data_IF_684488424402
#
_entry.id   IF_684488424402
#
_cell.length_a   1.000
_cell.length_b   1.000
_cell.length_c   1.000
_cell.angle_alpha   90.00
_cell.angle_beta   90.00
_cell.angle_gamma   90.00
#
_symmetry.space_group_name_H-M   'P 1'
#
loop_
_entity.id
_entity.type
_entity.pdbx_description
1 polymer ?
#
# COMPACT_ATOMS: atom_id res chain seq x y z
N UNK A 1 -4.57 7.74 -27.79
CA UNK A 1 -5.15 7.82 -26.07
C UNK A 1 -6.83 7.43 -26.34
N UNK A 2 -7.64 6.53 -24.88
CA UNK A 2 -8.08 6.69 -25.08
C UNK A 2 -9.45 7.37 -24.71
N UNK A 3 -10.42 8.29 -25.32
CA UNK A 3 -10.61 9.75 -25.41
C UNK A 3 -11.23 10.31 -23.67
N UNK A 4 -10.58 9.02 -22.50
CA UNK A 4 -11.17 9.76 -21.63
C UNK A 4 -12.68 9.72 -20.80
N UNK A 5 -13.79 8.93 -21.87
CA UNK A 5 -15.11 9.25 -22.07
C UNK A 5 -15.15 7.25 -20.59
N UNK A 6 -16.14 7.90 -19.65
CA UNK A 6 -16.20 6.35 -19.35
C UNK A 6 -17.27 5.84 -19.90
N UNK A 7 -17.59 4.67 -19.62
CA UNK A 7 -18.22 3.58 -20.11
C UNK A 7 -20.28 3.91 -19.44
N UNK A 8 -19.87 4.41 -18.55
CA UNK A 8 -21.26 4.76 -17.84
C UNK A 8 -20.94 5.72 -17.22
N UNK A 9 -21.98 6.97 -16.91
CA UNK A 9 -22.48 8.33 -15.56
C UNK A 9 -23.16 8.12 -15.19
N UNK A 10 -23.45 8.12 -13.73
CA UNK A 10 -24.25 7.78 -12.86
C UNK A 10 -24.88 8.92 -12.62
N UNK A 11 -26.67 9.06 -12.92
CA UNK A 11 -27.61 9.64 -12.28
C UNK A 11 -27.44 10.18 -10.76
N UNK A 12 -26.58 10.58 -9.67
CA UNK A 12 -26.07 10.58 -8.22
C UNK A 12 -25.58 11.83 -8.03
N UNK A 13 -25.85 12.65 -9.09
CA UNK A 13 -25.87 14.86 -9.28
C UNK A 13 -24.29 15.26 -8.66
N UNK A 14 -23.22 14.18 -9.27
CA UNK A 14 -21.76 14.91 -9.28
C UNK A 14 -21.20 14.83 -9.93
N UNK A 15 -20.51 16.09 -10.24
CA UNK A 15 -20.08 16.48 -11.41
C UNK A 15 -18.41 16.39 -12.04
N UNK A 16 -18.16 15.67 -12.83
CA UNK A 16 -16.95 15.19 -12.91
C UNK A 16 -15.57 15.48 -12.47
N UNK A 17 -15.58 16.68 -11.89
CA UNK A 17 -14.41 17.50 -10.69
C UNK A 17 -15.15 16.72 -9.59
N UNK A 18 -15.74 16.79 -9.08
CA UNK A 18 -16.27 15.44 -7.62
C UNK A 18 -15.81 13.75 -7.88
N UNK A 19 -15.91 14.06 -8.95
CA UNK A 19 -15.94 12.14 -9.52
C UNK A 19 -14.27 12.16 -9.51
N UNK A 20 -13.85 13.15 -10.00
CA UNK A 20 -12.26 12.61 -9.84
C UNK A 20 -11.39 12.98 -9.23
N UNK A 21 -11.81 13.51 -8.06
CA UNK A 21 -11.49 13.45 -6.43
C UNK A 21 -11.97 12.89 -5.62
N UNK A 22 -13.04 12.26 -6.16
CA UNK A 22 -13.15 10.83 -5.17
C UNK A 22 -11.81 10.13 -4.74
N UNK A 23 -11.74 10.04 -3.24
CA UNK A 23 -10.49 9.20 -2.59
C UNK A 23 -10.85 7.48 -3.35
N UNK A 24 -9.63 7.26 -3.48
CA UNK A 24 -9.94 5.49 -3.84
C UNK A 24 -9.20 4.72 -3.18
N UNK A 25 -9.59 3.66 -2.50
CA UNK A 25 -8.73 2.08 -2.33
C UNK A 25 -8.36 1.18 -3.14
N UNK A 26 -7.48 1.36 -3.61
CA UNK A 26 -6.54 0.34 -4.54
C UNK A 26 -5.61 -0.86 -4.02
N UNK A 27 -6.37 -1.89 -4.59
CA UNK A 27 -5.62 -3.16 -4.26
C UNK A 27 -4.61 -3.40 -5.66
N UNK A 28 -3.28 -3.79 -5.46
CA UNK A 28 -2.53 -4.70 -6.19
C UNK A 28 -2.16 -6.46 -5.70
N UNK A 29 -3.20 -7.24 -6.09
CA UNK A 29 -2.61 -8.85 -6.09
C UNK A 29 -2.56 -9.02 -6.44
N UNK A 30 -2.24 -10.70 -6.46
CA UNK A 30 -1.95 -11.76 -7.47
C UNK A 30 -0.49 -12.44 -7.09
N UNK A 31 -0.13 -13.65 -7.76
CA UNK A 31 0.95 -14.37 -7.59
C UNK A 31 2.35 -13.84 -8.25
N UNK A 32 1.90 -13.19 -9.28
CA UNK A 32 3.07 -12.74 -10.20
C UNK A 32 3.72 -10.99 -9.94
N UNK A 33 4.79 -11.19 -9.87
CA UNK A 33 5.98 -9.67 -9.75
C UNK A 33 4.93 -8.74 -10.65
N UNK A 34 4.67 -7.67 -9.46
CA UNK A 34 4.89 -6.48 -9.86
C UNK A 34 4.46 -5.38 -9.07
N UNK A 35 3.85 -5.98 -7.94
CA UNK A 35 2.65 -5.44 -7.07
C UNK A 35 2.91 -3.99 -6.41
N UNK A 36 4.24 -4.37 -5.54
CA UNK A 36 5.32 -3.44 -4.94
C UNK A 36 5.54 -2.02 -5.99
N UNK A 37 6.39 -2.51 -7.04
CA UNK A 37 6.77 -1.33 -8.00
C UNK A 37 5.38 -0.95 -8.88
N UNK A 38 3.79 -1.21 -8.80
CA UNK A 38 3.60 -0.62 -9.44
C UNK A 38 3.17 0.33 -8.58
N UNK A 39 2.66 0.12 -7.40
CA UNK A 39 2.36 0.88 -5.80
C UNK A 39 3.29 2.19 -6.01
N UNK A 40 4.19 1.81 -5.81
CA UNK A 40 5.95 2.59 -6.14
C UNK A 40 5.78 3.70 -7.25
N UNK A 41 5.52 2.92 -8.36
CA UNK A 41 5.15 4.08 -9.51
C UNK A 41 4.22 4.93 -9.22
N UNK A 42 3.12 4.74 -8.76
CA UNK A 42 1.83 5.70 -8.28
C UNK A 42 2.03 6.87 -7.50
N UNK A 43 2.93 6.14 -6.47
CA UNK A 43 3.41 6.85 -5.20
C UNK A 43 4.35 8.39 -6.20
N UNK A 44 5.14 7.71 -6.93
CA UNK A 44 5.96 8.46 -7.59
C UNK A 44 5.24 9.84 -8.23
N UNK A 45 4.48 9.34 -9.06
CA UNK A 45 3.12 10.11 -9.27
C UNK A 45 2.62 10.90 -8.53
N UNK A 46 2.53 10.76 -7.57
CA UNK A 46 1.51 11.79 -6.63
C UNK A 46 2.15 12.24 -6.44
N UNK A 47 3.68 12.05 -6.15
CA UNK A 47 4.65 12.94 -5.39
C UNK A 47 5.48 13.97 -6.14
N UNK A 48 4.93 13.51 -7.75
CA UNK A 48 5.47 14.66 -8.75
C UNK A 48 4.19 15.44 -8.46
N UNK A 49 3.24 15.78 -8.69
CA UNK A 49 2.14 16.84 -8.93
C UNK A 49 2.04 17.30 -7.03
N UNK A 50 2.81 17.19 -6.57
CA UNK A 50 2.29 18.19 -4.77
C UNK A 50 1.74 17.19 -4.01
N UNK A 51 1.97 15.58 -4.11
CA UNK A 51 1.07 14.97 -3.09
C UNK A 51 1.73 14.90 -1.52
N UNK A 52 1.26 14.65 -0.35
CA UNK A 52 2.44 14.37 0.69
C UNK A 52 2.02 12.52 1.07
N UNK A 53 3.18 11.81 0.72
CA UNK A 53 2.87 10.78 0.74
C UNK A 53 3.55 9.74 1.64
N UNK A 54 2.83 8.69 2.00
CA UNK A 54 3.55 8.03 3.37
C UNK A 54 3.37 6.37 3.25
N UNK A 55 4.80 5.98 2.76
CA UNK A 55 4.79 4.37 2.75
C UNK A 55 4.91 3.60 3.95
N UNK A 56 4.44 2.30 3.75
CA UNK A 56 4.11 1.59 5.32
C UNK A 56 4.82 0.39 4.66
N UNK A 57 6.20 -0.06 4.81
CA UNK A 57 5.86 -1.40 4.14
C UNK A 57 5.71 -2.39 5.36
N UNK A 58 4.81 -3.53 5.30
CA UNK A 58 4.88 -4.59 6.29
C UNK A 58 6.07 -5.78 5.89
N UNK A 59 6.07 -6.73 6.18
CA UNK A 59 6.72 -8.20 6.42
C UNK A 59 7.73 -8.08 5.19
N UNK A 60 8.87 -7.21 6.19
CA UNK A 60 10.19 -7.83 5.01
C UNK A 60 11.72 -7.54 5.96
N UNK A 61 12.45 -8.36 5.76
CA UNK A 61 13.63 -8.46 6.94
C UNK A 61 14.62 -7.28 6.91
N UNK A 62 14.39 -6.42 8.17
CA UNK A 62 15.45 -5.39 8.10
C UNK A 62 16.96 -5.04 7.52
N UNK A 63 17.17 -6.20 6.76
CA UNK A 63 18.82 -5.90 6.06
C UNK A 63 18.67 -5.93 4.70
N UNK A 64 17.26 -6.40 4.24
CA UNK A 64 16.98 -5.80 2.81
C UNK A 64 16.78 -4.56 2.56
N UNK A 65 17.55 -3.67 1.75
CA UNK A 65 17.77 -2.21 1.76
C UNK A 65 17.07 -1.90 0.18
N UNK A 66 15.58 -1.70 -0.49
CA UNK A 66 14.76 -1.65 -1.49
C UNK A 66 15.15 -0.26 -2.64
N UNK A 67 15.58 -0.35 -3.70
CA UNK A 67 16.03 0.68 -4.55
C UNK A 67 15.09 1.73 -4.17
N UNK A 68 14.17 1.34 -4.49
CA UNK A 68 12.53 2.67 -4.14
C UNK A 68 12.99 3.54 -3.12
N UNK A 69 12.91 2.38 -1.63
CA UNK A 69 13.41 3.25 0.11
C UNK A 69 14.11 3.86 -0.57
N UNK A 70 15.65 3.81 -0.94
CA UNK A 70 16.63 4.28 -1.03
C UNK A 70 16.53 6.24 -2.33
N UNK A 71 15.68 6.01 -3.00
CA UNK A 71 14.89 7.10 -3.95
C UNK A 71 14.20 7.40 -3.23
N UNK A 72 12.91 7.24 -2.43
CA UNK A 72 12.26 7.88 -2.14
C UNK A 72 12.35 8.87 -0.87
N UNK A 73 13.50 8.31 -0.09
CA UNK A 73 13.66 9.21 1.48
C UNK A 73 14.72 10.69 0.43
N UNK A 74 15.39 10.28 -0.60
CA UNK A 74 16.06 11.42 -1.19
C UNK A 74 14.86 12.53 -1.89
N UNK A 75 13.61 11.96 -2.08
CA UNK A 75 12.84 12.67 -2.68
C UNK A 75 12.01 13.28 -1.51
N UNK A 76 12.56 13.37 -0.60
CA UNK A 76 11.63 13.70 0.89
C UNK A 76 10.41 12.69 1.36
N UNK A 77 10.35 11.96 0.41
CA UNK A 77 8.90 11.18 0.86
C UNK A 77 9.13 10.29 1.73
N UNK A 78 8.26 10.10 3.38
CA UNK A 78 8.26 9.53 4.85
C UNK A 78 7.65 7.70 3.77
N UNK A 79 8.92 7.25 4.80
CA UNK A 79 9.14 5.51 4.80
C UNK A 79 9.09 4.87 6.22
N UNK A 80 8.08 4.02 6.27
CA UNK A 80 8.32 3.28 7.50
C UNK A 80 8.15 2.13 7.35
N UNK A 81 9.21 1.28 8.24
CA UNK A 81 9.13 -0.32 7.39
C UNK A 81 9.02 -0.83 9.41
N UNK A 82 7.77 -1.44 9.08
CA UNK A 82 7.35 -2.21 10.31
C UNK A 82 7.67 -3.18 10.67
N UNK A 83 7.86 -3.52 12.16
CA UNK A 83 8.41 -4.97 12.57
C UNK A 83 10.29 -4.72 12.79
N UNK A 84 10.79 -3.54 12.42
CA UNK A 84 12.36 -3.60 12.80
C UNK A 84 12.20 -2.42 13.39
N UNK A 85 12.00 -2.55 15.14
CA UNK A 85 12.36 -1.53 15.99
C UNK A 85 12.11 -0.16 15.78
N UNK A 86 10.42 -0.13 15.21
CA UNK A 86 10.07 1.20 14.83
C UNK A 86 9.07 1.45 16.37
N UNK A 87 9.10 0.73 17.39
CA UNK A 87 8.65 1.21 18.60
C UNK A 87 9.35 2.82 18.64
N UNK A 88 8.23 3.65 19.36
CA UNK A 88 8.74 4.71 20.01
C UNK A 88 8.80 4.50 21.68
N UNK A 89 9.03 3.46 21.74
CA UNK A 89 9.24 2.73 23.33
C UNK A 89 9.46 1.17 22.99
N UNK A 90 10.41 1.16 22.91
CA UNK A 90 11.59 0.05 23.57
C UNK A 90 13.28 -0.65 23.48
N UNK A 91 14.34 -0.46 23.81
CA UNK A 91 15.70 -1.38 24.08
C UNK A 91 15.22 -2.84 23.15
N UNK A 92 16.06 -3.29 21.90
CA UNK A 92 16.84 -4.20 21.71
C UNK A 92 16.99 -5.12 22.52
N UNK A 93 16.24 -6.07 22.21
CA UNK A 93 16.54 -7.17 22.57
C UNK A 93 15.38 -8.27 22.95
N UNK A 94 14.83 -9.22 22.25
CA UNK A 94 14.13 -10.29 22.01
C UNK A 94 13.67 -10.77 21.02
N UNK A 95 13.23 -11.96 20.45
CA UNK A 95 12.32 -12.11 19.18
C UNK A 95 10.89 -11.50 18.82
N UNK A 96 10.93 -10.46 18.38
CA UNK A 96 10.40 -9.66 17.88
C UNK A 96 8.74 -10.19 17.70
N UNK A 97 7.56 -9.78 18.50
CA UNK A 97 6.15 -9.86 18.24
C UNK A 97 5.85 -9.18 17.29
N UNK A 98 6.11 -9.77 16.26
CA UNK A 98 5.64 -9.07 15.02
C UNK A 98 3.93 -9.16 14.69
N UNK A 99 2.90 -9.42 15.76
CA UNK A 99 2.12 -8.79 15.64
C UNK A 99 1.45 -7.81 16.25
N UNK A 100 2.18 -7.82 17.12
CA UNK A 100 1.94 -6.76 17.96
C UNK A 100 2.85 -5.24 17.03
N UNK A 101 3.55 -5.81 16.84
CA UNK A 101 4.49 -4.28 15.51
C UNK A 101 3.14 -4.18 14.23
N UNK A 102 3.00 -5.46 13.90
CA UNK A 102 1.59 -4.73 13.13
C UNK A 102 0.46 -4.10 13.53
N UNK A 103 0.10 -4.61 14.39
CA UNK A 103 -0.96 -3.35 15.10
C UNK A 103 -0.60 -2.59 14.96
N UNK A 104 0.70 -2.29 15.89
CA UNK A 104 1.21 -0.82 16.18
C UNK A 104 1.26 0.06 14.67
N UNK A 105 1.80 -0.72 14.04
CA UNK A 105 1.76 0.31 12.63
C UNK A 105 0.63 0.61 11.67
N UNK A 106 -0.21 -0.39 12.15
CA UNK A 106 -2.09 -0.42 11.65
C UNK A 106 -2.45 1.07 12.55
N UNK A 107 -2.02 0.95 13.84
CA UNK A 107 -2.93 2.14 14.85
C UNK A 107 -2.20 3.67 14.74
N UNK A 108 -0.71 3.45 13.76
CA UNK A 108 -0.40 4.67 13.40
C UNK A 108 -0.83 5.33 11.83
N UNK A 109 -0.96 4.28 11.41
CA UNK A 109 -1.69 4.54 10.15
C UNK A 109 -2.91 5.36 10.31
N UNK A 110 -3.93 4.53 11.05
CA UNK A 110 -4.88 4.74 11.38
C UNK A 110 -5.17 6.76 12.27
N UNK A 111 -3.90 6.55 12.96
CA UNK A 111 -3.93 7.98 13.80
C UNK A 111 -3.43 9.36 12.57
N UNK A 112 -2.76 8.92 11.53
CA UNK A 112 -2.47 9.64 10.41
C UNK A 112 -3.72 9.64 9.27
N UNK A 113 -4.42 9.09 9.57
CA UNK A 113 -5.49 9.06 8.02
C UNK A 113 -6.69 10.43 8.77
N UNK A 114 -6.87 9.90 10.05
CA UNK A 114 -7.43 10.83 11.05
C UNK A 114 -7.10 12.13 10.80
N UNK A 115 -5.57 12.40 11.04
CA UNK A 115 -5.15 13.75 10.80
C UNK A 115 -4.85 14.50 9.39
N UNK A 116 -4.90 13.69 8.70
CA UNK A 116 -5.17 13.81 6.94
C UNK A 116 -3.67 13.83 6.64
N UNK A 117 -2.40 13.34 7.32
CA UNK A 117 -1.34 13.80 7.06
C UNK A 117 -0.94 13.39 5.45
N UNK A 118 -1.31 12.26 5.00
CA UNK A 118 -0.80 12.34 3.75
C UNK A 118 -2.18 12.15 2.83
N UNK A 119 -1.90 12.84 1.12
CA UNK A 119 -2.88 12.41 0.37
C UNK A 119 -2.75 11.11 -0.36
N UNK A 120 -1.45 10.32 -0.44
CA UNK A 120 -1.45 9.02 -0.51
C UNK A 120 -0.68 7.85 0.73
N UNK A 121 -1.79 7.29 1.11
CA UNK A 121 -0.80 5.95 1.97
C UNK A 121 -0.57 4.59 1.32
N UNK A 122 0.65 4.21 0.81
CA UNK A 122 0.96 2.99 0.40
C UNK A 122 1.32 1.94 1.37
N UNK A 123 0.68 0.66 1.70
CA UNK A 123 0.30 -0.12 2.43
C UNK A 123 0.60 -1.27 1.71
N UNK A 124 2.17 -1.14 1.44
CA UNK A 124 3.25 -2.38 1.19
C UNK A 124 3.08 -4.13 1.72
N UNK A 125 2.51 -4.90 0.79
CA UNK A 125 2.52 -6.36 1.71
C UNK A 125 1.33 -6.24 3.02
N UNK A 126 0.28 -5.55 2.64
CA UNK A 126 0.04 -5.35 4.03
C UNK A 126 -1.50 -5.98 4.23
N UNK A 127 -1.44 -7.09 3.19
CA UNK A 127 -2.53 -8.20 3.13
C UNK A 127 -2.29 -9.40 4.22
N UNK A 128 -0.60 -9.82 4.53
CA UNK A 128 0.16 -10.20 5.10
C UNK A 128 -0.50 -10.40 6.45
N UNK A 129 -0.19 -9.54 7.11
CA UNK A 129 -1.07 -9.10 8.46
C UNK A 129 -2.51 -9.17 8.64
N UNK A 130 -3.06 -8.92 7.68
CA UNK A 130 -4.63 -8.98 7.57
C UNK A 130 -5.07 -11.03 7.58
N UNK A 131 -4.12 -11.91 6.73
CA UNK A 131 -4.60 -12.94 6.65
C UNK A 131 -3.95 -13.82 7.59
N UNK A 132 -2.41 -13.27 8.34
CA UNK A 132 -2.42 -13.83 9.82
C UNK A 132 -3.42 -13.57 10.76
N UNK A 133 -4.41 -12.95 10.95
CA UNK A 133 -5.18 -12.50 12.32
C UNK A 133 -4.16 -11.24 12.98
N UNK A 134 -3.12 -10.90 12.37
CA UNK A 134 -2.41 -9.61 13.40
C UNK A 134 -3.26 -8.43 13.44
N UNK A 135 -4.09 -8.29 12.23
CA UNK A 135 -4.99 -6.86 11.58
C UNK A 135 -6.62 -7.28 11.33
N UNK A 136 -7.02 -7.40 11.94
CA UNK A 136 -8.67 -7.31 11.66
C UNK A 136 -8.98 -6.62 10.60
N UNK A 137 -9.76 -7.48 9.27
CA UNK A 137 -10.02 -7.12 8.03
C UNK A 137 -11.21 -5.83 8.51
N UNK A 138 -12.17 -6.28 9.50
CA UNK A 138 -13.14 -5.60 10.07
C UNK A 138 -12.44 -3.83 10.43
N UNK A 139 -11.83 -3.93 11.02
CA UNK A 139 -11.04 -2.45 11.22
C UNK A 139 -10.60 -2.07 10.02
N UNK A 140 -10.29 -2.57 9.35
CA UNK A 140 -8.83 -2.26 8.19
C UNK A 140 -10.64 -1.49 7.15
N UNK A 141 -11.12 -2.44 6.97
CA UNK A 141 -12.32 -1.62 6.03
C UNK A 141 -13.64 -0.53 6.93
N UNK A 142 -14.24 -0.77 8.39
CA UNK A 142 -14.63 0.81 9.41
C UNK A 142 -13.59 1.69 8.72
N UNK A 143 -12.04 1.67 9.15
CA UNK A 143 -11.34 2.49 8.49
C UNK A 143 -11.10 3.22 7.47
N UNK A 144 -11.26 2.58 6.42
CA UNK A 144 -10.96 2.84 4.99
C UNK A 144 -12.57 3.49 5.01
N UNK A 145 -13.29 2.84 5.24
CA UNK A 145 -14.72 3.71 4.69
C UNK A 145 -15.15 5.43 5.51
N UNK A 146 -14.52 5.14 6.61
CA UNK A 146 -14.54 6.38 7.71
C UNK A 146 -14.12 7.80 7.09
N UNK A 147 -12.32 7.37 6.88
CA UNK A 147 -11.14 7.93 6.88
C UNK A 147 -11.94 9.35 6.18
N UNK A 148 -11.27 10.08 6.82
CA UNK A 148 -12.29 11.77 6.68
C UNK A 148 -11.01 12.50 5.23
N UNK A 149 -11.45 13.38 4.91
CA UNK A 149 -10.61 14.08 3.51
C UNK A 149 -10.31 13.34 2.26
N UNK A 150 -9.47 13.44 1.49
CA UNK A 150 -9.20 13.10 0.11
C UNK A 150 -8.01 12.05 -0.07
N UNK A 151 -8.42 11.19 0.50
CA UNK A 151 -6.90 10.15 1.14
C UNK A 151 -7.04 9.19 0.26
N UNK A 152 -6.41 8.63 -0.52
CA UNK A 152 -5.87 7.88 -1.19
C UNK A 152 -5.00 6.66 -0.49
N UNK A 153 -5.50 5.27 -1.24
CA UNK A 153 -4.67 4.33 -0.40
C UNK A 153 -4.08 3.23 -1.53
N UNK A 154 -3.28 2.75 -1.98
CA UNK A 154 -2.84 1.38 -2.29
C UNK A 154 -2.57 0.64 -1.32
N UNK A 155 -3.04 -0.55 -1.51
CA UNK A 155 -2.69 -2.16 -0.30
C UNK A 155 -1.87 -2.97 -1.53
N UNK A 156 -0.90 -3.28 -1.37
CA UNK A 156 -0.02 -4.72 -1.73
C UNK A 156 0.33 -5.72 -1.62
N UNK A 157 0.07 -7.11 -1.71
CA UNK A 157 0.33 -8.23 -1.70
C UNK A 157 -0.34 -9.20 -2.49
N UNK A 158 0.23 -10.31 -1.77
CA UNK A 158 -0.46 -11.98 -2.19
C UNK A 158 -2.01 -12.22 -1.26
N UNK A 159 -2.65 -12.88 -2.30
CA UNK A 159 -4.38 -13.00 -1.77
C UNK A 159 -4.46 -12.15 -0.82
N UNK A 160 -5.18 -10.94 -1.53
CA UNK A 160 -5.55 -10.36 -0.53
C UNK A 160 -7.06 -10.84 -0.25
N UNK A 161 -7.43 -10.30 0.99
CA UNK A 161 -8.85 -10.81 1.59
C UNK A 161 -10.11 -10.28 0.83
N UNK A 162 -11.18 -11.04 -0.11
CA UNK A 162 -12.15 -11.20 -0.57
C UNK A 162 -13.23 -9.92 -0.46
N UNK A 163 -13.05 -9.73 0.84
CA UNK A 163 -14.05 -8.38 1.54
C UNK A 163 -13.51 -6.75 1.07
N UNK A 164 -11.94 -7.02 1.58
CA UNK A 164 -11.03 -5.86 0.94
C UNK A 164 -11.36 -5.82 -0.48
N UNK A 165 -11.41 -6.93 -1.60
CA UNK A 165 -11.39 -6.70 -2.89
C UNK A 165 -12.72 -6.36 -3.46
N UNK A 166 -14.11 -6.58 -2.82
CA UNK A 166 -14.99 -5.82 -2.87
C UNK A 166 -15.48 -4.50 -2.09
N UNK A 167 -14.65 -4.11 -0.92
CA UNK A 167 -14.28 -2.68 -0.79
C UNK A 167 -13.64 -1.68 -1.54
N UNK A 168 -12.29 -2.25 -2.54
CA UNK A 168 -11.61 -1.88 -3.47
C UNK A 168 -12.38 -0.84 -4.73
N UNK A 169 -11.67 0.36 -5.21
CA UNK A 169 -12.68 1.00 -5.85
C UNK A 169 -11.44 1.02 -7.42
N UNK A 170 -10.65 0.32 -6.89
CA UNK A 170 -9.75 -0.76 -7.98
C UNK A 170 -8.95 -1.99 -7.41
N UNK A 171 -9.36 -2.83 -8.11
CA UNK A 171 -8.15 -4.35 -7.99
C UNK A 171 -7.89 -4.67 -9.31
N UNK A 172 -6.46 -4.59 -9.70
CA UNK A 172 -5.14 -5.42 -10.14
C UNK A 172 -5.02 -6.80 -9.47
N UNK A 173 -5.29 -7.63 -10.53
CA UNK A 173 -4.84 -9.04 -10.02
C UNK A 173 -3.52 -9.58 -11.08
N UNK A 174 -2.04 -9.45 -10.57
CA UNK A 174 -1.34 -9.72 -10.91
C UNK A 174 -0.85 -11.29 -11.51
N UNK A 175 -0.78 -11.84 -12.55
CA UNK A 175 -0.81 -13.03 -12.82
C UNK A 175 0.68 -13.68 -13.09
N UNK A 176 1.12 -14.91 -12.95
CA UNK A 176 2.64 -15.12 -13.09
C UNK A 176 2.29 -15.73 -14.52
N UNK A 177 2.17 -15.01 -16.01
CA UNK A 177 2.76 -15.78 -16.93
C UNK A 177 3.46 -16.20 -17.16
N UNK A 178 5.23 -16.05 -16.87
CA UNK A 178 6.30 -16.62 -17.02
C UNK A 178 7.38 -15.49 -15.68
N UNK A 179 8.38 -16.53 -15.40
CA UNK A 179 8.80 -15.27 -14.34
C UNK A 179 11.00 -16.18 -14.58
N UNK A 180 11.90 -15.34 -14.77
CA UNK A 180 13.00 -15.88 -14.72
C UNK A 180 13.73 -16.90 -13.88
N UNK A 181 12.51 -16.87 -12.89
CA UNK A 181 12.64 -18.11 -11.95
C UNK A 181 12.37 -19.21 -12.17
N UNK A 182 11.03 -19.27 -13.21
CA UNK A 182 10.82 -20.47 -14.01
C UNK A 182 12.28 -21.47 -14.88
N UNK A 183 13.04 -20.37 -15.16
CA UNK A 183 13.93 -20.86 -16.46
C UNK A 183 15.08 -20.78 -15.04
N UNK A 184 15.69 -21.33 -13.92
CA UNK A 184 16.43 -21.30 -13.06
C UNK A 184 17.39 -19.72 -12.25
N UNK A 185 16.83 -18.66 -13.12
CA UNK A 185 17.95 -17.20 -12.76
C UNK A 185 16.99 -17.11 -11.28
N UNK A 186 17.84 -16.82 -10.58
CA UNK A 186 17.84 -15.82 -9.96
C UNK A 186 17.98 -14.27 -9.74
N UNK A 187 17.46 -13.49 -9.12
CA UNK A 187 16.53 -12.34 -9.09
C UNK A 187 17.94 -11.23 -9.08
N UNK A 188 18.09 -10.12 -9.34
CA UNK A 188 18.85 -9.11 -10.22
C UNK A 188 18.69 -8.03 -9.41
N UNK A 189 19.88 -7.23 -8.96
CA UNK A 189 19.57 -6.18 -8.15
C UNK A 189 19.44 -4.94 -9.20
N UNK A 190 17.88 -4.07 -8.46
CA UNK A 190 17.42 -3.33 -9.86
C UNK A 190 16.20 -3.70 -10.75
N UNK A 191 15.80 -5.16 -10.47
CA UNK A 191 14.73 -5.74 -11.14
C UNK A 191 13.88 -6.48 -10.20
N UNK A 192 14.66 -6.85 -8.92
CA UNK A 192 14.05 -7.78 -8.16
C UNK A 192 13.91 -6.64 -6.63
N UNK A 193 14.77 -5.94 -6.61
CA UNK A 193 15.19 -5.23 -5.33
C UNK A 193 16.15 -3.99 -5.55
#
# INVERSE_FOLDING_TARGET
MPEGKPLVVPDDGLTTRQRRNRPLVMVHTGDGKGKSTAAFGLALRGWNQGWDIGVFQFVKSAKWRLGEQTAFEKLGIEWHKMGSGWSWSRKAGSEEDHAADAAEGWAEIKRRMAAETHDLYLLDEFTYPINWGWVSIDDVLETLANRPGHQHVVITGRRADPRLIEAADLVTEMTKVKHPMDAGQKGQKGIEW
#
